data_IF_854639435912
#
_entry.id   IF_854639435912
#
_cell.length_a   1.000
_cell.length_b   1.000
_cell.length_c   1.000
_cell.angle_alpha   90.00
_cell.angle_beta   90.00
_cell.angle_gamma   90.00
#
_symmetry.space_group_name_H-M   'P 1'
#
loop_
_entity.id
_entity.type
_entity.pdbx_description
1 polymer ?
#
# COMPACT_ATOMS: atom_id res chain seq x y z
N UNK A 1 36.70 -37.85 -9.49
CA UNK A 1 35.18 -38.01 -10.02
C UNK A 1 34.91 -36.66 -8.69
N UNK A 2 34.65 -35.85 -8.63
CA UNK A 2 34.57 -34.28 -7.60
C UNK A 2 32.85 -33.95 -8.08
N UNK A 3 31.73 -34.06 -7.44
CA UNK A 3 30.74 -34.05 -7.25
C UNK A 3 30.54 -32.38 -6.69
N UNK A 4 30.78 -31.36 -7.58
CA UNK A 4 30.78 -29.90 -7.42
C UNK A 4 28.96 -29.83 -6.61
N UNK A 5 28.43 -30.13 -5.50
CA UNK A 5 27.23 -29.59 -4.60
C UNK A 5 27.66 -28.62 -5.09
N UNK A 6 26.60 -27.39 -5.73
CA UNK A 6 26.66 -26.08 -5.78
C UNK A 6 25.29 -26.55 -4.37
N UNK A 7 25.25 -25.41 -2.78
CA UNK A 7 24.81 -25.45 -2.42
C UNK A 7 23.11 -24.78 -2.96
N UNK A 8 22.06 -25.16 -2.63
CA UNK A 8 20.53 -24.52 -3.06
C UNK A 8 20.67 -23.50 -2.68
N UNK A 9 20.95 -22.33 -2.96
CA UNK A 9 20.98 -20.86 -2.50
C UNK A 9 19.71 -20.62 -2.70
N UNK A 10 19.48 -20.85 -4.51
CA UNK A 10 18.41 -20.51 -5.15
C UNK A 10 16.99 -20.63 -4.31
N UNK A 11 17.03 -21.74 -4.16
CA UNK A 11 14.94 -22.19 -3.43
C UNK A 11 15.44 -21.13 -2.16
N UNK A 12 16.40 -21.17 -1.31
CA UNK A 12 16.44 -19.96 0.33
C UNK A 12 15.74 -18.84 -0.28
N UNK A 13 16.46 -17.88 -1.48
CA UNK A 13 16.05 -16.29 -1.45
C UNK A 13 14.48 -16.32 -2.00
N UNK A 14 13.91 -16.96 -2.26
CA UNK A 14 12.28 -16.72 -2.55
C UNK A 14 11.61 -17.36 -0.54
N UNK A 15 11.84 -18.35 -0.01
CA UNK A 15 11.71 -18.24 1.34
C UNK A 15 12.48 -17.59 2.88
N UNK A 16 13.32 -16.96 2.23
CA UNK A 16 14.09 -15.51 2.80
C UNK A 16 13.03 -14.10 2.51
N UNK A 17 12.60 -14.18 1.10
CA UNK A 17 12.46 -12.74 0.74
C UNK A 17 11.08 -12.50 1.28
N UNK A 18 10.39 -13.11 2.08
CA UNK A 18 9.36 -12.69 3.11
C UNK A 18 7.50 -12.46 1.85
N UNK A 19 8.05 -12.38 1.01
CA UNK A 19 6.74 -12.55 0.40
C UNK A 19 5.68 -13.73 0.41
N UNK A 20 4.67 -13.92 1.22
CA UNK A 20 3.76 -14.38 1.68
C UNK A 20 2.41 -14.19 0.72
N UNK A 21 1.71 -14.87 0.57
CA UNK A 21 -0.06 -14.69 0.02
C UNK A 21 -0.27 -13.91 0.44
N UNK A 22 -0.06 -13.22 2.38
CA UNK A 22 -0.70 -12.01 2.56
C UNK A 22 0.07 -11.05 2.09
N UNK A 23 1.18 -11.28 1.92
CA UNK A 23 1.80 -9.94 1.27
C UNK A 23 1.33 -9.34 0.09
N UNK A 24 0.65 -10.22 -0.76
CA UNK A 24 0.31 -10.08 -2.52
C UNK A 24 -1.02 -9.13 -2.33
N UNK A 25 -1.68 -9.58 -0.93
CA UNK A 25 -3.26 -9.18 -0.87
C UNK A 25 -2.57 -7.48 -0.34
N UNK A 26 -1.73 -7.15 0.40
CA UNK A 26 -1.59 -6.11 0.83
C UNK A 26 -0.56 -4.95 0.22
N UNK A 27 -0.12 -5.51 -0.56
CA UNK A 27 0.58 -4.88 -1.97
C UNK A 27 -0.49 -4.84 -3.16
N UNK A 28 -1.31 -5.31 -3.09
CA UNK A 28 -2.73 -4.91 -4.44
C UNK A 28 -3.61 -3.83 -3.51
N UNK A 29 -3.57 -3.81 -2.47
CA UNK A 29 -4.29 -2.85 -1.68
C UNK A 29 -3.81 -1.58 -1.79
N UNK A 30 -2.17 -1.94 -1.52
CA UNK A 30 -1.53 -0.27 -1.90
C UNK A 30 -1.59 0.32 -2.82
N UNK A 31 -1.36 -0.55 -3.83
CA UNK A 31 -1.47 -0.10 -5.33
C UNK A 31 -2.70 0.44 -5.80
N UNK A 32 -3.53 -0.08 -5.43
CA UNK A 32 -5.37 0.04 -5.76
C UNK A 32 -5.56 1.72 -4.82
N UNK A 33 -4.62 2.13 -3.74
CA UNK A 33 -4.73 2.86 -2.57
C UNK A 33 -3.95 4.78 -3.31
N UNK A 34 -2.85 3.72 -3.79
CA UNK A 34 -2.24 4.59 -4.74
C UNK A 34 -2.62 4.86 -5.89
N UNK A 35 -3.46 4.61 -6.59
CA UNK A 35 -3.69 4.59 -7.88
C UNK A 35 -5.05 5.99 -7.94
N UNK A 36 -5.83 5.52 -6.55
CA UNK A 36 -6.78 6.42 -6.52
C UNK A 36 -6.20 7.95 -5.46
N UNK A 37 -5.44 8.13 -4.66
CA UNK A 37 -4.35 8.90 -3.83
C UNK A 37 -3.65 9.57 -5.56
N UNK A 38 -4.36 10.90 -6.18
CA UNK A 38 -3.83 11.39 -7.01
C UNK A 38 -2.70 12.60 -6.94
N UNK A 39 -1.75 13.16 -7.74
CA UNK A 39 -0.61 14.33 -7.67
C UNK A 39 -1.89 15.73 -7.83
N UNK A 40 -2.41 15.75 -7.92
CA UNK A 40 -3.24 16.94 -8.44
C UNK A 40 -4.55 17.15 -7.24
N UNK A 41 -5.34 16.05 -6.37
CA UNK A 41 -6.22 16.50 -5.55
C UNK A 41 -5.90 15.29 -4.24
N UNK A 42 -6.44 16.40 -3.51
CA UNK A 42 -6.43 15.67 -1.78
C UNK A 42 -7.86 15.13 -1.35
N UNK A 43 -7.88 13.85 -1.43
CA UNK A 43 -9.00 12.86 -1.36
C UNK A 43 -9.16 12.29 0.57
N UNK A 44 -10.40 12.14 0.71
CA UNK A 44 -10.80 11.82 1.94
C UNK A 44 -10.76 9.91 1.76
N UNK A 45 -10.38 9.16 2.84
CA UNK A 45 -10.08 7.98 2.70
C UNK A 45 -11.63 7.24 2.32
N UNK A 46 -12.66 8.13 2.53
CA UNK A 46 -14.17 7.75 1.87
C UNK A 46 -14.60 7.42 0.68
N UNK A 47 -13.70 8.76 -0.27
CA UNK A 47 -13.50 8.71 -1.52
C UNK A 47 -12.88 8.06 -2.18
N UNK A 48 -11.70 7.91 -1.66
CA UNK A 48 -10.76 7.15 -2.26
C UNK A 48 -11.31 5.63 -2.06
N UNK A 49 -12.06 5.05 -1.21
CA UNK A 49 -12.82 3.64 -1.03
C UNK A 49 -14.08 3.88 -1.99
N UNK A 50 -14.84 5.01 -1.91
CA UNK A 50 -16.00 4.81 -2.83
C UNK A 50 -15.44 4.44 -4.42
N UNK A 51 -14.83 4.86 -4.70
CA UNK A 51 -13.91 5.10 -6.49
C UNK A 51 -13.40 3.93 -6.09
N UNK A 52 -12.60 2.87 -5.49
CA UNK A 52 -12.29 1.43 -5.52
C UNK A 52 -13.38 0.37 -5.83
N UNK A 53 -14.60 0.66 -4.82
CA UNK A 53 -15.28 -0.50 -4.74
C UNK A 53 -16.81 -0.05 -5.31
N UNK A 54 -16.98 1.25 -5.81
CA UNK A 54 -18.28 1.30 -6.25
C UNK A 54 -19.20 2.03 -5.23
N UNK A 55 -19.34 1.49 -3.97
CA UNK A 55 -19.95 1.69 -2.64
C UNK A 55 -19.47 2.41 -1.51
N UNK A 56 -20.37 3.08 -1.03
CA UNK A 56 -20.08 3.55 0.36
C UNK A 56 -19.69 2.02 1.53
N UNK A 57 -18.42 2.23 1.56
CA UNK A 57 -18.04 0.43 2.32
C UNK A 57 -16.70 1.60 3.47
N UNK A 58 -16.79 0.65 4.32
CA UNK A 58 -15.95 1.17 5.55
C UNK A 58 -14.10 0.52 5.10
N UNK A 59 -13.05 1.07 5.28
CA UNK A 59 -11.95 0.25 5.13
C UNK A 59 -12.05 -1.06 5.59
N UNK A 60 -11.48 -2.19 4.93
CA UNK A 60 -11.46 -3.17 5.25
C UNK A 60 -10.01 -3.19 6.44
N UNK A 61 -9.72 -4.08 7.12
CA UNK A 61 -8.31 -4.31 7.92
C UNK A 61 -6.76 -4.35 7.17
N UNK A 62 -7.29 -5.25 5.09
CA UNK A 62 -6.07 -4.90 4.74
C UNK A 62 -5.92 -3.45 4.18
N UNK A 63 -6.62 -2.76 3.96
CA UNK A 63 -6.63 -1.04 2.95
C UNK A 63 -6.18 -0.43 4.11
N UNK A 64 -6.26 -0.63 5.58
CA UNK A 64 -5.99 -0.01 7.12
C UNK A 64 -4.45 -0.24 6.42
N UNK A 65 -4.00 -1.34 7.36
CA UNK A 65 -2.59 -1.61 7.04
C UNK A 65 -2.05 -1.24 5.89
N UNK A 66 -2.54 -1.42 4.55
CA UNK A 66 -2.14 -0.93 3.58
C UNK A 66 -1.24 0.81 3.22
N UNK A 67 -2.68 1.34 4.22
CA UNK A 67 -2.29 2.71 4.42
C UNK A 67 -1.22 3.32 5.29
N UNK A 68 -1.83 2.81 6.25
CA UNK A 68 -0.37 2.77 7.45
C UNK A 68 0.98 2.41 6.30
N UNK A 69 0.98 1.22 6.00
CA UNK A 69 2.39 1.07 5.21
C UNK A 69 2.65 2.14 4.22
N UNK A 70 1.89 2.94 3.47
CA UNK A 70 2.56 4.17 2.59
C UNK A 70 2.90 5.73 3.16
N UNK A 71 2.37 5.33 4.37
CA UNK A 71 2.59 6.45 4.97
C UNK A 71 3.66 6.52 5.79
N UNK A 72 3.82 4.82 6.38
CA UNK A 72 5.49 4.99 6.91
C UNK A 72 6.37 4.58 6.08
N UNK A 73 6.26 4.58 4.69
CA UNK A 73 6.84 4.73 3.85
C UNK A 73 7.18 5.89 2.73
N UNK A 74 6.63 6.92 3.52
CA UNK A 74 6.37 8.61 2.84
C UNK A 74 6.11 8.53 1.56
N UNK A 75 5.24 7.41 1.09
CA UNK A 75 5.08 7.67 -0.37
C UNK A 75 3.34 7.99 -0.25
N UNK A 76 2.83 8.62 0.62
CA UNK A 76 1.48 9.41 0.87
C UNK A 76 1.83 9.94 2.20
N UNK A 77 1.06 11.15 2.19
CA UNK A 77 1.11 12.45 3.67
C UNK A 77 -0.85 12.15 3.90
N UNK A 78 -0.90 12.40 5.25
CA UNK A 78 -2.43 12.63 5.33
C UNK A 78 -2.05 14.46 6.16
N UNK A 79 -2.93 14.97 6.01
CA UNK A 79 -3.12 16.15 5.98
C UNK A 79 -4.63 16.51 6.55
N UNK A 80 -4.37 17.47 7.58
CA UNK A 80 -6.02 17.51 8.58
C UNK A 80 -6.00 16.32 9.65
N UNK A 81 -6.70 16.97 10.95
CA UNK A 81 -7.19 16.00 11.90
C UNK A 81 -8.92 15.18 12.04
N UNK A 82 -8.91 14.47 12.47
CA UNK A 82 -10.34 13.38 12.33
C UNK A 82 -11.08 13.53 11.21
N UNK A 83 -12.57 14.18 10.84
CA UNK A 83 -13.50 13.71 9.83
C UNK A 83 -12.67 14.77 8.53
N UNK A 84 -11.87 15.82 8.60
CA UNK A 84 -11.44 16.38 7.68
C UNK A 84 -9.84 15.81 6.98
N UNK A 85 -9.29 14.20 7.22
CA UNK A 85 -8.16 13.57 7.01
C UNK A 85 -8.65 13.87 5.11
N UNK A 86 -7.30 14.07 5.17
CA UNK A 86 -7.42 13.91 3.80
C UNK A 86 -6.11 13.05 2.95
N UNK A 87 -5.24 12.37 1.99
CA UNK A 87 -4.46 11.83 1.63
C UNK A 87 -4.15 12.33 0.56
N UNK A 88 -2.50 12.90 0.09
CA UNK A 88 -1.60 13.51 -0.62
C UNK A 88 -0.34 12.75 -1.23
N UNK A 89 -0.23 12.79 -2.55
CA UNK A 89 0.94 12.90 -2.48
C UNK A 89 2.28 13.21 -2.22
N UNK A 90 3.21 13.01 -1.61
CA UNK A 90 4.42 13.40 -1.31
C UNK A 90 4.44 14.98 -2.07
N UNK A 91 5.06 16.17 -1.45
CA UNK A 91 4.99 17.78 -2.04
C UNK A 91 4.02 18.28 -2.65
N UNK A 92 2.87 17.05 -2.45
CA UNK A 92 1.31 17.95 -2.79
C UNK A 92 1.17 19.46 -2.07
N UNK A 93 0.76 20.24 -2.68
CA UNK A 93 -0.01 21.52 -1.91
C UNK A 93 -0.77 21.41 -2.00
N UNK A 94 -1.63 21.85 -1.13
CA UNK A 94 -2.65 21.71 -0.56
C UNK A 94 -3.50 23.38 -1.37
N UNK A 95 -3.89 23.71 -1.63
CA UNK A 95 -4.63 25.15 -2.58
C UNK A 95 -5.81 25.71 -1.41
#
# INVERSE_FOLDING_TARGET
MNTNRYPSTDKHLIEDGGVSPRSYGLIAAAHRLLDEIVPWEARSLRTILRNIHGEPVGASSTERRALTALLNADLVHKVGAGSATKYIYPGQRIR
#
